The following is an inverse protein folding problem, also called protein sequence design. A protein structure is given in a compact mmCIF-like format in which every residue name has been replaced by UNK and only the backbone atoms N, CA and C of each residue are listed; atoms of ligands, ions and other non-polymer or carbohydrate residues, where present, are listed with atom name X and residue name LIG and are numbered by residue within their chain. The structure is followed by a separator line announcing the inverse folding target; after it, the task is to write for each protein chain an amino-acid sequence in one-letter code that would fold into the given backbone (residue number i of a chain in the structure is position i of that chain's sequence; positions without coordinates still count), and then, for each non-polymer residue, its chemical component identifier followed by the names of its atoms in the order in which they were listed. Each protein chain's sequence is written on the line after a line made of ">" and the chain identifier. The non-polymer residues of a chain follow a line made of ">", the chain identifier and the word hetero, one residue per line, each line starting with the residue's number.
data_IF_213578908047
#
_entry.id   IF_213578908047
#
_cell.length_a   1.000
_cell.length_b   1.000
_cell.length_c   1.000
_cell.angle_alpha   90.00
_cell.angle_beta   90.00
_cell.angle_gamma   90.00
#
_symmetry.space_group_name_H-M   'P 1'
#
loop_
_entity.id
_entity.type
_entity.pdbx_description
1 polymer ?
#
# COMPACT_ATOMS: atom_id res chain seq x y z
N UNK A 1 -3.67 13.55 16.04
CA UNK A 1 -3.38 15.33 15.86
C UNK A 1 -4.34 15.13 14.04
N UNK A 2 -5.17 15.90 14.11
CA UNK A 2 -5.57 16.03 12.97
C UNK A 2 -5.30 17.20 11.86
N UNK A 3 -5.36 16.22 10.59
CA UNK A 3 -4.66 17.12 9.32
C UNK A 3 -4.59 18.61 9.32
N UNK A 4 -3.81 19.53 8.90
CA UNK A 4 -4.30 20.97 8.52
C UNK A 4 -4.87 21.25 7.51
N UNK A 5 -5.76 21.99 7.22
CA UNK A 5 -6.53 21.47 6.46
C UNK A 5 -6.16 22.88 5.46
N UNK A 6 -6.36 23.09 3.84
CA UNK A 6 -5.88 24.11 3.54
C UNK A 6 -7.08 25.28 3.34
N UNK A 7 -7.08 26.84 3.31
CA UNK A 7 -7.20 27.86 3.34
C UNK A 7 -8.22 27.59 2.32
N UNK A 8 -9.73 28.07 2.00
CA UNK A 8 -10.32 28.61 1.05
C UNK A 8 -9.61 28.93 0.08
N UNK A 9 -9.27 30.35 0.22
CA UNK A 9 -8.09 30.87 -1.10
C UNK A 9 -7.07 29.98 -1.60
N UNK A 10 -6.39 29.33 -0.88
CA UNK A 10 -5.38 28.43 -0.85
C UNK A 10 -6.06 27.76 -2.18
N UNK A 11 -6.91 26.81 -1.60
CA UNK A 11 -8.06 25.88 -2.21
C UNK A 11 -8.39 26.10 -3.82
N UNK A 12 -8.97 27.44 -3.83
CA UNK A 12 -9.41 28.52 -4.71
C UNK A 12 -8.14 28.50 -6.05
N UNK A 13 -7.24 28.59 -5.59
CA UNK A 13 -5.83 29.35 -6.10
C UNK A 13 -5.28 28.04 -6.81
N UNK A 14 -5.21 26.62 -6.05
CA UNK A 14 -4.67 25.25 -6.57
C UNK A 14 -5.72 24.94 -7.54
N UNK A 15 -7.20 25.08 -7.66
CA UNK A 15 -8.25 24.56 -8.37
C UNK A 15 -7.66 25.71 -9.95
N UNK A 16 -7.70 26.42 -9.61
CA UNK A 16 -6.84 27.71 -10.63
C UNK A 16 -5.92 26.90 -12.03
N UNK A 17 -4.74 26.83 -10.58
CA UNK A 17 -3.81 26.23 -11.47
C UNK A 17 -4.45 25.36 -12.69
N UNK A 18 -5.15 24.05 -11.64
CA UNK A 18 -4.99 22.99 -12.45
C UNK A 18 -6.54 22.77 -13.53
N UNK A 19 -6.53 24.39 -13.78
CA UNK A 19 -7.74 24.83 -14.79
C UNK A 19 -6.93 24.54 -16.22
N UNK A 20 -7.44 23.69 -17.10
CA UNK A 20 -6.26 24.09 -18.06
C UNK A 20 -7.70 24.96 -19.24
N UNK A 21 -6.83 25.40 -19.73
CA UNK A 21 -7.97 26.32 -20.86
C UNK A 21 -9.00 25.63 -21.77
N UNK A 22 -8.61 24.48 -22.28
CA UNK A 22 -9.19 24.01 -23.51
C UNK A 22 -10.13 22.55 -22.86
N UNK A 23 -9.81 22.23 -21.60
CA UNK A 23 -10.08 20.62 -21.35
C UNK A 23 -10.75 20.36 -20.17
N UNK A 24 -10.49 21.58 -19.41
CA UNK A 24 -11.25 21.94 -17.76
C UNK A 24 -10.36 21.68 -17.03
N UNK A 25 -10.79 20.78 -15.79
CA UNK A 25 -9.96 20.69 -14.84
C UNK A 25 -9.60 19.01 -15.21
N UNK A 26 -8.04 19.34 -14.75
CA UNK A 26 -6.94 18.15 -15.06
C UNK A 26 -6.39 17.79 -13.78
N UNK A 27 -5.70 16.53 -13.23
CA UNK A 27 -4.91 15.91 -12.42
C UNK A 27 -3.87 16.54 -12.54
N UNK A 28 -3.28 17.16 -11.59
CA UNK A 28 -2.06 17.49 -11.81
C UNK A 28 -0.89 16.28 -11.42
N UNK A 29 -1.50 15.02 -11.04
CA UNK A 29 -0.69 13.50 -10.78
C UNK A 29 0.19 13.27 -12.23
N UNK A 30 -1.89 12.95 -12.62
CA UNK A 30 -1.25 12.28 -14.18
C UNK A 30 -1.77 12.89 -15.10
N UNK A 31 -2.45 13.97 -15.29
CA UNK A 31 -2.51 14.83 -16.53
C UNK A 31 -3.98 14.75 -17.02
N UNK A 32 -5.34 13.53 -16.09
CA UNK A 32 -6.19 13.41 -16.66
C UNK A 32 -7.41 14.38 -16.42
N UNK A 33 -7.85 14.50 -17.82
CA UNK A 33 -9.40 15.44 -17.58
C UNK A 33 -10.38 14.85 -16.50
N UNK A 34 -10.61 15.46 -15.50
CA UNK A 34 -11.59 14.94 -14.30
C UNK A 34 -13.08 15.37 -14.68
N UNK A 35 -13.15 16.74 -15.14
CA UNK A 35 -14.30 16.95 -15.65
C UNK A 35 -15.28 17.30 -14.44
N UNK A 36 -16.48 16.07 -14.65
CA UNK A 36 -17.39 15.98 -13.47
C UNK A 36 -16.66 14.95 -12.18
N UNK A 37 -15.66 14.45 -12.32
CA UNK A 37 -15.22 13.40 -11.55
C UNK A 37 -14.83 13.79 -10.28
N UNK A 38 -15.01 13.30 -9.07
CA UNK A 38 -14.72 13.78 -7.88
C UNK A 38 -12.91 13.87 -7.63
N UNK A 39 -12.71 14.96 -6.79
CA UNK A 39 -11.11 15.59 -7.03
C UNK A 39 -11.11 15.83 -5.12
N UNK A 40 -9.56 15.86 -5.07
CA UNK A 40 -9.51 16.36 -3.90
C UNK A 40 -8.10 16.99 -3.51
N UNK A 41 -7.77 17.87 -3.11
CA UNK A 41 -6.66 18.59 -2.75
C UNK A 41 -5.90 18.06 -1.39
N UNK A 42 -4.55 17.52 -2.42
CA UNK A 42 -3.45 16.86 -1.09
C UNK A 42 -2.54 17.36 -1.27
N UNK A 43 -1.81 17.17 -0.26
CA UNK A 43 -0.58 17.60 0.33
C UNK A 43 0.61 16.93 -0.25
N UNK A 44 1.53 17.79 -0.97
CA UNK A 44 2.32 17.02 -1.47
C UNK A 44 3.39 16.63 -0.81
N UNK A 45 3.60 16.63 0.57
CA UNK A 45 4.30 16.01 1.02
C UNK A 45 3.01 15.91 2.51
N UNK A 46 3.23 14.66 3.01
CA UNK A 46 1.96 14.37 4.41
C UNK A 46 2.14 15.24 5.23
N UNK A 47 0.90 15.73 5.79
CA UNK A 47 1.28 16.54 6.87
C UNK A 47 1.50 15.71 8.15
N UNK A 48 1.44 14.94 8.24
CA UNK A 48 1.96 13.75 9.19
C UNK A 48 3.65 13.38 9.26
N UNK A 49 4.60 13.64 8.35
CA UNK A 49 5.34 13.77 7.88
C UNK A 49 6.37 14.82 8.28
N UNK A 50 5.48 16.08 8.21
CA UNK A 50 6.01 17.42 8.57
C UNK A 50 5.79 18.25 10.06
N UNK A 51 7.22 18.10 10.19
CA UNK A 51 7.99 18.66 11.49
C UNK A 51 7.59 20.03 12.36
N UNK A 52 7.62 21.27 11.05
CA UNK A 52 7.24 22.43 11.26
C UNK A 52 5.72 22.80 10.79
N UNK A 53 4.92 22.89 11.76
CA UNK A 53 3.61 23.03 11.39
C UNK A 53 3.13 24.59 12.04
N UNK A 54 4.58 25.89 11.99
CA UNK A 54 4.02 27.24 12.25
C UNK A 54 3.93 27.87 10.63
N UNK A 55 4.36 27.35 9.66
CA UNK A 55 4.08 27.43 8.00
C UNK A 55 3.03 27.78 7.65
N UNK A 56 1.85 28.78 7.10
CA UNK A 56 1.07 28.47 6.52
C UNK A 56 1.28 27.39 4.88
N UNK A 57 0.26 26.79 5.00
CA UNK A 57 0.31 26.17 3.97
C UNK A 57 0.20 27.49 2.57
N UNK A 58 0.69 27.16 1.71
CA UNK A 58 0.80 27.65 0.59
C UNK A 58 0.17 26.77 -0.83
N UNK A 59 -0.46 27.47 -1.64
CA UNK A 59 -0.51 26.45 -2.85
C UNK A 59 0.31 25.71 -3.69
N UNK A 60 2.19 25.83 -3.72
CA UNK A 60 2.83 25.01 -3.96
C UNK A 60 2.73 24.06 -3.10
N UNK A 61 2.20 24.04 -1.72
CA UNK A 61 2.55 22.82 -1.16
C UNK A 61 1.17 21.31 -1.08
N UNK A 62 -0.01 22.24 -1.61
CA UNK A 62 -1.12 21.28 -2.54
C UNK A 62 -0.98 21.22 -4.12
N UNK A 63 -1.59 19.55 -4.29
CA UNK A 63 -1.85 19.06 -5.63
C UNK A 63 -3.05 18.70 -5.66
N UNK A 64 -3.76 19.30 -7.01
CA UNK A 64 -5.10 18.57 -7.24
C UNK A 64 -5.18 16.93 -8.02
N UNK A 65 -5.74 16.32 -7.23
CA UNK A 65 -5.40 14.71 -7.96
C UNK A 65 -6.92 14.23 -7.45
N UNK A 66 -7.53 13.17 -8.93
CA UNK A 66 -8.33 12.65 -8.99
C UNK A 66 -8.50 11.75 -7.46
N UNK A 67 -9.99 11.38 -7.13
CA UNK A 67 -9.95 10.52 -6.59
C UNK A 67 -9.59 9.27 -6.86
N UNK A 68 -10.24 8.43 -8.06
CA UNK A 68 -9.57 7.19 -8.41
C UNK A 68 -8.27 7.05 -9.40
N UNK A 69 -7.68 8.61 -9.39
CA UNK A 69 -6.55 8.69 -10.58
C UNK A 69 -5.39 8.45 -9.67
N UNK A 70 -5.23 8.99 -8.68
CA UNK A 70 -3.53 9.18 -7.80
C UNK A 70 -4.20 9.65 -6.91
N UNK A 71 -5.12 10.16 -6.21
CA UNK A 71 -5.21 10.21 -5.11
C UNK A 71 -5.28 8.93 -4.12
N UNK A 72 -5.74 8.36 -4.04
CA UNK A 72 -5.60 6.56 -3.39
C UNK A 72 -5.01 5.18 -3.44
N UNK A 73 -3.78 5.62 -4.76
CA UNK A 73 -2.55 4.94 -4.96
C UNK A 73 -1.55 5.58 -4.19
N UNK A 74 -1.55 6.86 -3.73
CA UNK A 74 -0.49 7.55 -3.26
C UNK A 74 -0.92 8.12 -1.91
N UNK A 75 -1.86 8.04 -1.20
CA UNK A 75 -2.37 7.44 -0.26
C UNK A 75 -2.00 6.86 1.08
N UNK A 76 -2.18 5.41 -0.23
CA UNK A 76 -1.90 4.28 -0.03
C UNK A 76 -0.34 4.16 0.99
N UNK A 77 0.99 4.47 -0.78
CA UNK A 77 1.83 4.95 -0.11
C UNK A 77 2.67 5.77 0.94
N UNK A 78 1.49 6.74 1.06
CA UNK A 78 2.09 7.70 2.51
C UNK A 78 1.75 7.15 3.75
N UNK A 79 0.32 6.25 3.55
CA UNK A 79 0.53 5.38 4.67
C UNK A 79 1.86 4.71 5.28
N UNK A 80 2.12 3.76 4.33
CA UNK A 80 3.05 3.18 4.59
C UNK A 80 4.39 3.95 4.68
N UNK A 81 4.60 4.81 4.84
CA UNK A 81 5.98 5.78 4.58
C UNK A 81 5.83 6.45 5.93
N UNK A 82 4.24 6.76 6.24
CA UNK A 82 4.07 7.30 7.80
C UNK A 82 4.54 6.26 9.30
N UNK A 83 3.89 5.41 8.84
CA UNK A 83 3.93 3.50 9.71
C UNK A 83 5.71 3.73 9.75
N UNK A 84 6.37 3.78 8.40
CA UNK A 84 7.79 3.93 9.12
C UNK A 84 8.49 4.87 9.77
N UNK A 85 8.36 5.92 9.51
CA UNK A 85 8.61 7.42 9.94
C UNK A 85 8.48 6.94 12.03
N UNK A 86 7.12 6.79 12.21
CA UNK A 86 6.87 6.78 13.58
C UNK A 86 7.56 5.57 13.88
N UNK A 87 7.54 4.28 13.46
CA UNK A 87 8.67 3.12 14.05
C UNK A 87 10.28 3.07 14.07
N UNK A 88 11.21 3.81 13.23
CA UNK A 88 12.01 4.71 13.17
C UNK A 88 11.96 5.49 14.86
N UNK A 89 11.06 6.87 15.02
CA UNK A 89 11.17 7.56 15.75
C UNK A 89 11.21 6.61 17.07
N UNK A 90 9.93 5.97 17.10
CA UNK A 90 9.79 4.76 18.32
C UNK A 90 11.25 4.30 18.99
N UNK A 91 11.71 3.70 17.86
CA UNK A 91 12.99 2.57 18.14
C UNK A 91 14.28 3.93 18.12
N UNK A 92 14.43 5.38 17.91
CA UNK A 92 15.32 6.32 18.58
C UNK A 92 14.66 6.18 19.57
N UNK A 93 14.03 6.61 20.02
CA UNK A 93 13.12 7.37 21.55
C UNK A 93 13.15 6.20 22.59
N UNK A 94 13.74 4.68 22.26
CA UNK A 94 13.27 3.64 23.04
C UNK A 94 11.87 3.42 23.60
N UNK A 95 10.98 3.90 23.28
CA UNK A 95 9.96 3.85 23.73
C UNK A 95 9.40 2.21 23.04
N UNK A 96 10.16 1.36 22.13
CA UNK A 96 9.41 0.00 21.88
C UNK A 96 10.88 -0.87 22.96
N UNK A 97 10.25 -1.59 23.69
CA UNK A 97 10.88 -2.88 24.40
C UNK A 97 11.74 -3.93 23.05
N UNK A 98 12.64 -4.06 23.75
CA UNK A 98 13.62 -5.05 22.50
C UNK A 98 12.01 -6.51 22.74
N UNK A 99 12.31 -7.03 21.24
CA UNK A 99 11.20 -8.54 21.64
C UNK A 99 12.10 -9.25 22.53
N UNK A 100 11.43 -9.85 23.33
CA UNK A 100 12.23 -10.74 24.56
C UNK A 100 11.65 -12.16 23.61
N UNK A 101 12.72 -12.72 23.78
CA UNK A 101 12.77 -14.28 23.51
C UNK A 101 11.71 -15.14 24.48
N UNK A 102 11.19 -16.03 23.86
CA UNK A 102 10.10 -16.70 24.59
C UNK A 102 11.16 -17.44 24.73
N UNK A 103 11.17 -17.65 26.58
CA UNK A 103 11.35 -18.70 27.85
C UNK A 103 10.93 -19.64 27.38
N UNK A 104 9.99 -20.09 26.53
CA UNK A 104 9.58 -21.67 26.78
C UNK A 104 9.89 -22.43 25.65
N UNK A 105 9.89 -24.26 26.17
CA UNK A 105 10.40 -25.21 25.65
C UNK A 105 9.95 -24.75 23.99
N UNK A 106 10.72 -25.07 23.19
CA UNK A 106 9.82 -25.00 21.48
C UNK A 106 8.83 -26.16 21.62
N UNK A 107 7.66 -26.08 20.31
CA UNK A 107 7.01 -27.46 20.18
C UNK A 107 7.94 -28.40 19.67
N UNK A 108 7.56 -29.96 20.28
CA UNK A 108 8.32 -31.20 19.96
C UNK A 108 8.10 -30.95 18.03
N UNK A 109 9.16 -31.17 17.52
CA UNK A 109 9.19 -31.43 16.33
C UNK A 109 8.19 -32.41 15.58
N UNK A 110 7.40 -32.31 14.78
CA UNK A 110 6.23 -33.54 14.33
C UNK A 110 6.76 -34.34 13.67
N UNK A 111 7.12 -35.68 13.66
CA UNK A 111 7.81 -36.13 12.68
C UNK A 111 7.08 -36.59 11.32
N UNK A 112 8.87 -36.60 11.00
CA UNK A 112 8.42 -36.33 8.95
C UNK A 112 7.17 -37.21 8.72
N UNK A 113 6.32 -36.92 8.33
CA UNK A 113 4.59 -37.78 7.78
C UNK A 113 6.12 -38.35 6.56
N UNK A 114 5.80 -39.99 6.63
CA UNK A 114 6.36 -40.59 5.56
C UNK A 114 5.69 -40.29 4.22
N UNK A 115 6.36 -40.33 3.09
CA UNK A 115 5.92 -40.17 1.96
C UNK A 115 4.70 -41.41 1.92
N UNK A 116 3.39 -40.83 1.70
CA UNK A 116 2.31 -41.94 1.35
C UNK A 116 3.05 -42.02 -0.20
N UNK A 117 3.16 -43.30 -0.24
CA UNK A 117 3.25 -43.66 -1.67
C UNK A 117 2.12 -43.82 -2.96
N UNK A 118 1.78 -43.22 -3.45
CA UNK A 118 0.72 -42.98 -4.32
C UNK A 118 -0.45 -43.39 -4.39
N UNK A 119 -1.72 -43.69 -3.08
CA UNK A 119 -2.78 -44.03 -3.61
C UNK A 119 -3.15 -43.96 -4.90
N UNK A 120 -2.96 -45.27 -6.08
CA UNK A 120 -4.14 -44.73 -6.87
C UNK A 120 -5.20 -44.64 -6.03
N UNK A 121 -6.38 -44.14 -6.06
CA UNK A 121 -7.51 -43.90 -5.45
C UNK A 121 -8.27 -45.04 -5.99
N UNK A 122 -9.27 -46.20 -5.31
CA UNK A 122 -9.84 -47.32 -5.66
C UNK A 122 -11.02 -46.88 -6.43
N UNK A 123 -10.89 -46.52 -7.57
CA UNK A 123 -12.03 -45.80 -8.79
C UNK A 123 -11.35 -45.12 -10.00
N UNK A 124 -9.91 -44.95 -9.97
CA UNK A 124 -9.69 -44.23 -11.27
C UNK A 124 -8.92 -45.22 -12.17
N UNK A 125 -10.08 -45.46 -13.16
CA UNK A 125 -9.67 -46.14 -14.45
C UNK A 125 -8.60 -45.70 -15.27
N UNK A 126 -7.35 -45.80 -15.30
CA UNK A 126 -5.93 -45.69 -15.83
C UNK A 126 -6.26 -46.48 -17.29
N UNK A 127 -6.59 -44.78 -17.86
CA UNK A 127 -6.80 -45.10 -19.28
C UNK A 127 -5.59 -45.28 -20.17
N UNK A 128 -3.97 -45.19 -19.41
CA UNK A 128 -3.19 -46.07 -20.30
C UNK A 128 -2.20 -45.83 -18.98
N UNK A 129 -1.98 -47.15 -19.05
CA UNK A 129 -0.74 -48.04 -18.29
C UNK A 129 0.86 -47.55 -18.88
N UNK A 130 1.31 -47.20 -17.77
CA UNK A 130 3.05 -46.87 -18.16
C UNK A 130 4.10 -48.03 -18.76
N UNK A 131 4.34 -48.08 -19.77
CA UNK A 131 4.97 -49.17 -20.17
C UNK A 131 5.97 -50.07 -19.72
N UNK A 132 6.33 -49.79 -18.47
CA UNK A 132 7.16 -50.51 -17.79
C UNK A 132 7.12 -52.14 -17.29
N UNK A 133 5.94 -52.68 -18.00
CA UNK A 133 5.76 -54.44 -17.58
C UNK A 133 5.84 -55.29 -18.63
N UNK A 134 6.36 -54.93 -19.61
CA UNK A 134 6.38 -56.24 -20.77
C UNK A 134 7.50 -56.24 -21.19
N UNK A 135 8.58 -57.02 -19.80
CA UNK A 135 9.53 -57.77 -20.94
C UNK A 135 9.71 -58.71 -19.56
N UNK A 136 9.51 -59.58 -19.33
CA UNK A 136 10.18 -61.07 -18.53
C UNK A 136 9.27 -61.78 -18.49
N UNK A 137 9.53 -62.70 -19.88
CA UNK A 137 8.74 -64.44 -19.78
C UNK A 137 9.36 -65.18 -18.98
#
# INVERSE_FOLDING_TARGET
>A
MSRREFTKAVYAEIVKRALHPKHGICCEGCGLVLGAKPYHVDHTIPDALQVDKSRKLTAADGKLLGVECCHKPKTAIDQGVIAKAKRVEESYLRMRAPKQKIKSAGFPQAARAEKTSTKIMPGYRALFAPTDQQKGQ
#
